data_IF_612818343262
#
_entry.id   IF_612818343262
#
_cell.length_a   1.000
_cell.length_b   1.000
_cell.length_c   1.000
_cell.angle_alpha   90.00
_cell.angle_beta   90.00
_cell.angle_gamma   90.00
#
_symmetry.space_group_name_H-M   'P 1'
#
loop_
_entity.id
_entity.type
_entity.pdbx_description
1 polymer ?
#
# COMPACT_ATOMS: atom_id res chain seq x y z
N UNK A 1 -50.15 -12.81 6.59
CA UNK A 1 -48.34 -12.94 5.74
C UNK A 1 -48.44 -11.84 4.75
N UNK A 2 -48.05 -11.09 5.08
CA UNK A 2 -48.02 -9.82 3.52
C UNK A 2 -46.43 -10.00 3.38
N UNK A 3 -46.35 -9.86 2.02
CA UNK A 3 -44.67 -10.06 1.15
C UNK A 3 -44.24 -8.79 1.95
N UNK A 4 -43.46 -8.38 1.98
CA UNK A 4 -42.72 -7.53 1.60
C UNK A 4 -41.04 -7.72 0.20
N UNK A 5 -41.57 -6.67 -0.66
CA UNK A 5 -41.35 -6.69 -1.83
C UNK A 5 -39.59 -6.49 -1.59
N UNK A 6 -38.48 -7.53 -2.46
CA UNK A 6 -37.15 -7.15 -2.25
C UNK A 6 -36.17 -6.25 -2.62
N UNK A 7 -36.14 -5.46 -1.61
CA UNK A 7 -35.23 -3.70 -2.01
C UNK A 7 -33.68 -4.46 -2.68
N UNK A 8 -33.63 -3.92 -4.12
CA UNK A 8 -32.98 -4.15 -5.35
C UNK A 8 -31.81 -3.15 -4.76
N UNK A 9 -30.92 -3.99 -4.55
CA UNK A 9 -29.79 -2.83 -4.14
C UNK A 9 -28.50 -2.40 -5.66
N UNK A 10 -28.33 -2.04 -5.89
CA UNK A 10 -27.61 -2.07 -7.19
C UNK A 10 -26.52 -2.56 -7.02
N UNK A 11 -25.85 -3.28 -7.86
CA UNK A 11 -24.09 -4.27 -7.88
C UNK A 11 -23.01 -2.62 -7.07
N UNK A 12 -22.36 -3.54 -6.29
CA UNK A 12 -21.58 -2.89 -6.17
C UNK A 12 -20.68 -2.21 -7.65
N UNK A 13 -19.82 -1.39 -7.58
CA UNK A 13 -19.23 -1.15 -9.18
C UNK A 13 -18.14 -2.21 -9.33
N UNK A 14 -18.00 -2.76 -10.46
CA UNK A 14 -16.96 -3.74 -10.58
C UNK A 14 -15.50 -3.43 -10.00
N UNK A 15 -14.89 -3.56 -9.58
CA UNK A 15 -13.53 -3.09 -9.47
C UNK A 15 -12.92 -2.75 -11.16
N UNK A 16 -12.54 -1.89 -11.11
CA UNK A 16 -12.16 -1.15 -12.52
C UNK A 16 -10.21 -1.91 -12.21
N UNK A 17 -10.25 -2.87 -13.39
CA UNK A 17 -8.86 -3.50 -13.47
C UNK A 17 -8.03 -2.05 -13.84
N UNK A 18 -7.52 -2.09 -12.89
CA UNK A 18 -6.34 -0.80 -12.67
C UNK A 18 -5.08 -1.45 -14.43
N UNK A 19 -5.21 -0.35 -15.29
CA UNK A 19 -4.24 -0.62 -16.76
C UNK A 19 -2.94 -1.13 -16.16
N UNK A 20 -2.27 -1.74 -16.70
CA UNK A 20 -0.27 -2.04 -16.44
C UNK A 20 0.54 -0.55 -16.57
N UNK A 21 -0.29 0.01 -17.43
CA UNK A 21 0.55 1.22 -17.77
C UNK A 21 -0.01 2.10 -15.98
N UNK A 22 -0.84 2.09 -15.63
CA UNK A 22 -1.43 2.76 -14.18
C UNK A 22 -0.38 2.21 -13.13
N UNK A 23 -0.09 1.07 -13.24
CA UNK A 23 1.24 0.46 -12.03
C UNK A 23 2.91 1.83 -12.43
N UNK A 24 3.38 1.39 -14.18
CA UNK A 24 3.79 1.87 -14.31
C UNK A 24 4.24 3.39 -14.34
N UNK A 25 3.22 4.14 -14.31
CA UNK A 25 3.48 5.89 -14.09
C UNK A 25 3.15 5.94 -12.67
N UNK A 26 2.95 4.86 -11.54
CA UNK A 26 2.94 5.37 -10.29
C UNK A 26 4.23 5.18 -9.96
N UNK A 27 5.34 3.90 -10.45
CA UNK A 27 6.73 3.59 -10.17
C UNK A 27 7.66 4.42 -10.86
N UNK A 28 7.11 5.32 -11.41
CA UNK A 28 8.06 6.08 -12.21
C UNK A 28 8.88 6.90 -11.65
N UNK A 29 9.69 7.03 -11.68
CA UNK A 29 10.73 8.13 -11.45
C UNK A 29 10.71 7.86 -9.69
N UNK A 30 10.49 6.50 -9.29
CA UNK A 30 10.16 6.04 -7.71
C UNK A 30 11.07 4.75 -8.00
N UNK A 31 12.07 4.53 -8.41
CA UNK A 31 12.61 3.12 -8.58
C UNK A 31 14.09 3.58 -8.22
N UNK A 32 14.70 2.83 -7.46
CA UNK A 32 16.62 2.93 -6.84
C UNK A 32 16.84 1.41 -7.12
N UNK A 33 17.93 1.25 -8.05
CA UNK A 33 18.83 0.04 -8.11
C UNK A 33 20.46 0.36 -9.19
N UNK A 34 20.93 -0.56 -8.48
CA UNK A 34 21.19 -1.89 -7.69
C UNK A 34 21.76 -1.01 -5.89
N UNK A 35 20.91 -1.83 -5.13
CA UNK A 35 20.81 -1.07 -3.72
C UNK A 35 22.03 -2.24 -3.00
N UNK A 36 22.82 -1.78 -2.54
CA UNK A 36 24.21 -2.66 -1.64
C UNK A 36 23.26 -3.53 -0.26
N UNK A 37 24.12 -4.54 -0.15
CA UNK A 37 23.59 -5.17 1.01
C UNK A 37 21.98 -5.70 0.95
N UNK A 38 21.45 -5.51 -0.49
CA UNK A 38 20.12 -5.93 -0.31
C UNK A 38 19.99 -8.00 0.45
N UNK A 39 20.91 -8.35 -0.14
CA UNK A 39 20.75 -9.69 -0.12
C UNK A 39 21.32 -10.17 1.64
N UNK A 40 22.27 -9.29 2.25
CA UNK A 40 22.16 -9.48 3.41
C UNK A 40 21.49 -8.94 4.41
N UNK A 41 20.47 -8.08 4.10
CA UNK A 41 19.31 -7.68 5.08
C UNK A 41 18.12 -8.32 4.79
N UNK A 42 17.75 -8.83 3.87
CA UNK A 42 16.34 -10.11 3.73
C UNK A 42 16.80 -11.56 4.11
N UNK A 43 17.70 -11.77 3.92
CA UNK A 43 18.48 -13.39 4.02
C UNK A 43 19.57 -13.55 4.74
N UNK A 44 20.13 -12.24 4.99
CA UNK A 44 21.32 -12.65 5.96
C UNK A 44 21.32 -12.84 7.34
N UNK A 45 20.22 -13.65 7.64
CA UNK A 45 19.81 -14.02 9.59
C UNK A 45 19.17 -15.46 9.29
N UNK A 46 19.88 -16.08 7.77
CA UNK A 46 19.38 -17.44 7.40
C UNK A 46 20.68 -17.65 7.20
N UNK A 47 21.17 -18.92 7.56
CA UNK A 47 22.49 -19.73 7.82
C UNK A 47 22.07 -20.70 6.89
N UNK A 48 22.72 -20.97 5.52
CA UNK A 48 22.75 -21.82 4.83
C UNK A 48 24.27 -22.92 5.00
N UNK A 49 23.88 -24.01 5.47
CA UNK A 49 24.93 -24.81 5.23
C UNK A 49 24.42 -25.95 4.15
N UNK A 50 25.74 -26.16 3.47
CA UNK A 50 25.79 -27.10 1.97
C UNK A 50 26.54 -28.53 2.78
N UNK A 51 26.27 -29.42 2.65
CA UNK A 51 26.66 -30.79 3.06
C UNK A 51 26.13 -31.85 1.89
N UNK A 52 26.81 -32.17 1.01
CA UNK A 52 27.00 -33.04 -0.04
C UNK A 52 25.46 -32.70 -1.10
N UNK A 53 24.40 -33.63 -1.44
CA UNK A 53 23.34 -33.32 -2.35
C UNK A 53 22.45 -32.91 -0.77
N UNK A 54 22.50 -31.92 -0.47
CA UNK A 54 21.54 -31.40 0.94
C UNK A 54 21.98 -29.73 1.57
N UNK A 55 21.01 -29.06 0.97
CA UNK A 55 21.08 -27.77 1.63
C UNK A 55 20.51 -27.71 2.62
N UNK A 56 20.38 -27.24 4.09
CA UNK A 56 20.15 -26.98 5.15
C UNK A 56 20.17 -25.10 5.63
N UNK A 57 19.09 -24.74 5.97
CA UNK A 57 18.42 -23.35 6.44
C UNK A 57 18.42 -23.40 7.73
N UNK A 58 19.55 -22.76 8.43
CA UNK A 58 18.80 -22.12 9.39
C UNK A 58 18.72 -20.85 9.79
N UNK A 59 17.87 -20.64 11.00
CA UNK A 59 17.30 -19.49 11.48
C UNK A 59 17.17 -19.82 12.68
N UNK A 60 17.78 -18.33 13.96
CA UNK A 60 17.67 -18.48 15.01
C UNK A 60 16.21 -18.68 15.85
N UNK A 61 15.91 -19.93 16.60
CA UNK A 61 14.67 -19.95 17.06
C UNK A 61 13.65 -20.80 16.20
N UNK A 62 14.03 -21.28 14.73
CA UNK A 62 13.37 -21.52 14.18
C UNK A 62 13.13 -23.45 13.86
N UNK A 63 12.81 -24.06 13.00
CA UNK A 63 13.30 -25.47 13.06
C UNK A 63 13.67 -25.25 12.02
N UNK A 64 14.87 -25.98 11.59
CA UNK A 64 15.65 -26.58 10.49
C UNK A 64 15.17 -27.16 9.54
N UNK A 65 14.89 -27.17 7.82
CA UNK A 65 14.88 -27.57 6.76
C UNK A 65 15.81 -28.32 6.74
N UNK A 66 15.95 -29.63 5.91
CA UNK A 66 16.76 -29.96 4.49
C UNK A 66 15.84 -29.92 3.47
N UNK A 67 16.68 -29.77 2.71
CA UNK A 67 16.33 -30.01 0.95
C UNK A 67 17.36 -30.04 -0.31
N UNK A 68 16.75 -31.81 -0.77
CA UNK A 68 17.76 -31.91 -1.67
C UNK A 68 18.28 -30.71 -2.90
N UNK A 69 19.48 -30.87 -3.49
CA UNK A 69 20.01 -29.74 -4.48
C UNK A 69 19.73 -30.60 -5.48
N UNK A 70 19.48 -29.91 -6.45
CA UNK A 70 19.48 -30.69 -8.05
C UNK A 70 20.68 -30.85 -8.20
N UNK A 71 20.87 -31.33 -8.95
CA UNK A 71 22.56 -32.01 -9.53
C UNK A 71 22.97 -30.70 -10.46
N UNK A 72 21.95 -30.38 -11.25
CA UNK A 72 22.28 -29.15 -11.94
C UNK A 72 21.25 -28.21 -11.56
N UNK A 73 21.80 -26.74 -12.08
CA UNK A 73 20.83 -25.11 -12.36
C UNK A 73 19.76 -25.84 -13.22
N UNK A 74 18.71 -25.15 -13.15
CA UNK A 74 17.77 -25.57 -14.93
C UNK A 74 18.02 -24.88 -15.93
N UNK A 75 17.87 -24.98 -17.11
CA UNK A 75 17.56 -24.16 -17.88
C UNK A 75 16.89 -22.84 -18.23
N UNK A 76 17.50 -21.84 -18.37
CA UNK A 76 16.55 -20.67 -18.35
C UNK A 76 15.02 -20.83 -19.13
N UNK A 77 14.94 -21.50 -19.85
CA UNK A 77 13.74 -21.65 -20.68
C UNK A 77 12.80 -22.92 -19.90
N UNK A 78 13.54 -23.32 -19.32
CA UNK A 78 12.71 -24.34 -18.08
C UNK A 78 12.79 -23.86 -17.01
N UNK A 79 12.65 -22.68 -16.43
CA UNK A 79 13.31 -22.42 -15.12
C UNK A 79 11.65 -22.09 -14.49
N UNK A 80 10.88 -22.01 -15.01
CA UNK A 80 9.05 -21.47 -14.57
C UNK A 80 8.41 -22.69 -14.59
N UNK A 81 9.17 -23.30 -15.04
CA UNK A 81 8.30 -25.44 -14.78
C UNK A 81 8.64 -26.17 -14.17
N UNK A 82 10.31 -25.74 -13.91
CA UNK A 82 11.37 -26.39 -12.93
C UNK A 82 11.11 -25.99 -11.45
N UNK A 83 10.53 -24.46 -11.53
CA UNK A 83 10.62 -23.51 -10.36
C UNK A 83 9.16 -24.38 -9.59
N UNK A 84 7.90 -24.11 -10.13
CA UNK A 84 6.66 -24.85 -9.82
C UNK A 84 6.70 -26.31 -9.51
N UNK A 85 7.57 -27.41 -10.13
CA UNK A 85 7.20 -28.63 -9.95
C UNK A 85 8.44 -28.92 -8.36
N UNK A 86 9.42 -28.25 -7.94
CA UNK A 86 10.19 -27.84 -7.15
C UNK A 86 9.53 -27.20 -5.80
N UNK A 87 8.70 -26.02 -6.12
CA UNK A 87 8.01 -25.80 -4.94
C UNK A 87 6.35 -26.64 -4.70
N UNK A 88 6.27 -27.27 -5.65
CA UNK A 88 5.11 -28.33 -5.18
C UNK A 88 5.37 -29.46 -4.97
N UNK A 89 6.83 -30.15 -5.16
CA UNK A 89 7.09 -31.08 -4.39
C UNK A 89 8.34 -31.53 -3.13
N UNK A 90 8.68 -30.33 -3.27
CA UNK A 90 9.77 -29.81 -1.72
C UNK A 90 9.08 -29.16 -0.84
N UNK A 91 7.91 -28.17 -1.57
CA UNK A 91 7.75 -27.26 -0.36
C UNK A 91 6.46 -27.46 0.07
N UNK A 92 5.51 -28.38 -0.13
CA UNK A 92 3.99 -28.64 0.40
C UNK A 92 3.97 -28.35 2.09
N UNK A 93 3.01 -27.69 2.40
CA UNK A 93 2.55 -26.61 3.47
C UNK A 93 3.17 -25.71 3.41
N UNK A 94 3.82 -24.77 2.51
CA UNK A 94 4.64 -23.65 3.03
C UNK A 94 3.80 -22.51 3.16
N UNK A 95 4.22 -21.48 4.02
CA UNK A 95 3.53 -20.17 4.12
C UNK A 95 4.09 -18.97 2.60
N UNK A 96 2.80 -19.17 1.71
CA UNK A 96 2.81 -18.36 0.90
C UNK A 96 1.77 -19.09 -0.58
N UNK A 97 1.16 -18.33 -1.40
CA UNK A 97 0.87 -18.30 -2.44
C UNK A 97 2.14 -18.31 -3.68
N UNK A 98 2.13 -19.04 -4.38
CA UNK A 98 2.91 -18.60 -5.76
C UNK A 98 2.21 -18.50 -6.99
N UNK A 99 2.13 -17.35 -7.24
CA UNK A 99 1.74 -16.76 -8.27
C UNK A 99 2.76 -16.49 -9.97
N UNK A 100 3.07 -17.65 -10.93
CA UNK A 100 3.56 -17.37 -11.53
C UNK A 100 2.47 -16.69 -12.86
N UNK A 101 2.98 -15.50 -13.09
CA UNK A 101 2.94 -14.61 -14.45
C UNK A 101 3.19 -14.70 -15.74
N UNK A 102 2.65 -16.63 -16.23
CA UNK A 102 3.08 -16.98 -17.47
C UNK A 102 1.45 -16.72 -18.31
N UNK A 103 1.65 -16.30 -19.60
CA UNK A 103 0.62 -16.25 -20.31
C UNK A 103 0.20 -17.80 -20.82
N UNK A 104 -1.13 -18.24 -19.85
CA UNK A 104 -1.63 -19.32 -20.29
C UNK A 104 -1.28 -20.13 -18.86
N UNK A 105 -1.79 -20.91 -17.94
CA UNK A 105 -2.53 -21.58 -17.48
C UNK A 105 -3.05 -21.65 -15.63
N UNK A 106 -4.50 -21.85 -15.86
CA UNK A 106 -5.25 -21.24 -14.53
C UNK A 106 -4.88 -22.97 -13.58
N UNK A 107 -5.08 -22.67 -12.50
CA UNK A 107 -5.72 -23.81 -11.63
C UNK A 107 -6.79 -23.23 -11.13
N UNK A 108 -8.33 -23.99 -11.17
CA UNK A 108 -9.17 -23.89 -10.58
C UNK A 108 -9.50 -23.79 -9.34
N UNK A 109 -10.49 -22.87 -8.68
CA UNK A 109 -10.57 -23.25 -7.04
C UNK A 109 -9.40 -23.25 -6.04
N UNK A 110 -9.47 -22.43 -5.37
CA UNK A 110 -9.36 -22.27 -3.67
C UNK A 110 -10.01 -21.19 -3.06
N UNK A 111 -10.16 -21.64 -1.47
CA UNK A 111 -10.65 -20.22 -0.56
C UNK A 111 -10.09 -19.29 -0.76
N UNK A 112 -10.80 -17.72 -0.09
CA UNK A 112 -9.46 -16.68 0.50
C UNK A 112 -10.01 -17.56 1.98
N UNK A 113 -8.79 -17.67 2.07
CA UNK A 113 -7.93 -18.19 3.55
C UNK A 113 -6.26 -17.71 4.11
N UNK A 114 -6.14 -17.60 5.01
CA UNK A 114 -4.79 -17.45 5.56
C UNK A 114 -3.14 -17.71 5.15
N UNK A 115 -2.75 -16.69 4.45
CA UNK A 115 -1.36 -16.70 3.68
C UNK A 115 -0.53 -15.59 3.52
N UNK A 116 0.69 -15.18 3.65
CA UNK A 116 1.12 -14.62 3.29
C UNK A 116 1.89 -14.90 1.42
N UNK A 117 0.84 -13.54 0.59
CA UNK A 117 1.34 -14.10 -1.04
C UNK A 117 2.49 -13.36 -1.12
N UNK A 118 3.53 -14.28 -1.67
CA UNK A 118 4.53 -13.89 -2.12
C UNK A 118 4.95 -14.94 -3.59
N UNK A 119 4.47 -13.83 -4.74
CA UNK A 119 5.12 -13.74 -6.03
C UNK A 119 5.00 -12.39 -6.96
N UNK A 120 5.73 -11.61 -7.58
CA UNK A 120 5.47 -12.17 -8.86
C UNK A 120 6.71 -11.53 -9.70
N UNK A 121 6.65 -12.80 -10.44
CA UNK A 121 7.64 -12.78 -11.92
C UNK A 121 7.33 -11.89 -12.85
N UNK A 122 8.38 -10.22 -13.06
CA UNK A 122 7.33 -9.70 -14.04
C UNK A 122 7.84 -9.74 -15.54
N UNK A 123 6.81 -10.48 -16.37
CA UNK A 123 7.28 -10.44 -17.90
C UNK A 123 7.00 -8.86 -18.11
N UNK A 124 8.12 -7.87 -17.80
CA UNK A 124 7.58 -6.53 -18.31
C UNK A 124 7.48 -6.67 -19.77
N UNK A 125 7.57 -7.60 -20.62
CA UNK A 125 7.80 -7.34 -22.11
C UNK A 125 7.12 -8.93 -22.54
N UNK A 126 6.59 -9.20 -22.32
CA UNK A 126 4.76 -9.94 -23.13
C UNK A 126 3.46 -10.06 -22.74
N UNK A 127 2.61 -9.04 -23.52
CA UNK A 127 1.57 -8.58 -23.21
C UNK A 127 0.63 -9.72 -23.77
N UNK A 128 -0.38 -10.87 -23.18
CA UNK A 128 -1.09 -11.34 -23.95
C UNK A 128 -2.28 -10.28 -24.61
N UNK A 129 -2.50 -10.59 -25.84
CA UNK A 129 -3.60 -9.85 -26.80
C UNK A 129 -5.05 -11.07 -26.58
N UNK A 130 -5.22 -10.47 -25.39
CA UNK A 130 -6.96 -10.65 -25.45
C UNK A 130 -7.35 -10.21 -24.24
N UNK A 131 -8.02 -9.73 -23.90
CA UNK A 131 -8.92 -9.81 -21.76
C UNK A 131 -9.76 -11.22 -21.96
N UNK A 132 -8.80 -11.68 -20.97
CA UNK A 132 -9.62 -12.89 -20.23
C UNK A 132 -9.61 -12.25 -18.65
N UNK A 133 -10.76 -12.48 -17.98
CA UNK A 133 -10.78 -12.43 -16.79
C UNK A 133 -10.57 -13.48 -16.03
N UNK A 134 -9.67 -13.93 -15.16
CA UNK A 134 -9.57 -14.52 -13.90
C UNK A 134 -8.19 -14.50 -13.35
N UNK A 135 -7.97 -13.82 -12.48
CA UNK A 135 -6.67 -13.83 -11.25
C UNK A 135 -5.49 -13.55 -11.62
N UNK A 136 -5.13 -12.43 -12.69
CA UNK A 136 -3.46 -11.66 -12.30
C UNK A 136 -3.96 -11.06 -10.66
N UNK A 137 -3.16 -11.79 -9.85
CA UNK A 137 -3.24 -11.17 -8.44
C UNK A 137 -2.19 -10.00 -8.34
N UNK A 138 -2.81 -8.88 -8.94
CA UNK A 138 -1.79 -7.56 -8.92
C UNK A 138 -1.56 -6.61 -7.12
N UNK A 139 -0.78 -6.60 -7.56
CA UNK A 139 -0.02 -5.88 -6.12
C UNK A 139 -0.91 -4.42 -5.23
N UNK A 140 -1.05 -3.99 -6.52
CA UNK A 140 -2.36 -2.91 -5.93
C UNK A 140 -3.53 -3.49 -4.80
N UNK A 141 -4.36 -4.78 -5.71
CA UNK A 141 -4.89 -5.43 -4.83
C UNK A 141 -4.42 -6.15 -3.39
N UNK A 142 -3.19 -6.38 -3.46
CA UNK A 142 -2.45 -6.85 -2.08
C UNK A 142 -2.50 -6.32 -1.01
N UNK A 143 -2.35 -4.80 -1.25
CA UNK A 143 -1.99 -3.61 -0.49
C UNK A 143 -3.27 -3.01 -0.21
N UNK A 144 -4.45 -2.91 -1.30
CA UNK A 144 -5.72 -2.73 -0.92
C UNK A 144 -6.90 -3.67 0.41
N UNK A 145 -6.19 -4.98 0.59
CA UNK A 145 -6.77 -6.25 0.93
C UNK A 145 -5.93 -6.32 2.51
N UNK A 146 -4.64 -5.79 2.38
CA UNK A 146 -3.71 -6.01 3.40
C UNK A 146 -3.40 -4.40 3.96
N UNK A 147 -4.31 -3.68 4.71
CA UNK A 147 -3.52 -2.48 5.13
C UNK A 147 -2.54 -2.19 6.06
N UNK A 148 -1.98 -3.28 6.46
CA UNK A 148 -0.83 -3.72 7.38
C UNK A 148 0.49 -4.10 6.81
N UNK A 149 0.02 -4.12 5.68
CA UNK A 149 0.81 -4.41 4.59
C UNK A 149 2.14 -3.42 4.14
N UNK A 150 3.08 -3.77 4.51
CA UNK A 150 4.40 -2.49 4.62
C UNK A 150 5.56 -2.67 3.31
N UNK A 151 5.43 -3.92 2.82
CA UNK A 151 6.42 -4.37 1.44
C UNK A 151 6.14 -5.63 1.05
N UNK A 152 6.17 -5.62 -0.04
CA UNK A 152 5.85 -6.66 -0.84
C UNK A 152 7.30 -7.47 -1.83
N UNK A 153 7.90 -8.22 -1.66
CA UNK A 153 8.81 -8.95 -2.85
C UNK A 153 8.68 -9.37 -4.16
N UNK A 154 9.26 -9.26 -5.16
CA UNK A 154 9.13 -9.83 -6.44
C UNK A 154 10.60 -10.40 -6.90
N UNK A 155 10.38 -10.79 -7.83
CA UNK A 155 11.68 -11.52 -8.70
C UNK A 155 11.27 -11.11 -9.96
N UNK A 156 12.85 -10.74 -10.60
CA UNK A 156 12.90 -10.30 -12.36
C UNK A 156 13.47 -10.98 -12.63
N UNK A 157 13.33 -12.10 -13.54
CA UNK A 157 14.03 -13.08 -14.20
C UNK A 157 13.82 -13.14 -15.74
N UNK A 158 15.42 -13.18 -16.51
CA UNK A 158 15.50 -13.14 -17.76
C UNK A 158 16.71 -13.86 -17.95
N UNK A 159 16.39 -14.85 -18.49
CA UNK A 159 17.34 -15.73 -19.05
C UNK A 159 17.80 -16.58 -17.86
N UNK A 160 18.81 -16.63 -17.53
CA UNK A 160 19.86 -17.31 -16.30
C UNK A 160 20.14 -16.17 -15.17
N UNK A 161 19.53 -15.07 -15.69
CA UNK A 161 19.93 -13.97 -14.70
C UNK A 161 18.26 -13.65 -13.61
N UNK A 162 18.58 -13.20 -12.39
CA UNK A 162 17.66 -12.73 -11.36
C UNK A 162 17.94 -11.81 -10.91
N UNK A 163 16.86 -11.00 -10.55
CA UNK A 163 17.26 -9.52 -9.87
C UNK A 163 15.71 -9.53 -8.55
N UNK A 164 16.31 -9.68 -7.54
CA UNK A 164 15.64 -9.55 -6.62
C UNK A 164 14.51 -7.78 -6.39
N UNK A 165 13.68 -8.19 -6.05
CA UNK A 165 12.43 -6.30 -6.09
C UNK A 165 11.91 -6.54 -4.57
N UNK A 166 12.12 -5.08 -4.29
CA UNK A 166 11.05 -5.16 -2.98
C UNK A 166 10.16 -3.76 -3.50
N UNK A 167 9.08 -3.66 -3.14
CA UNK A 167 7.96 -2.47 -3.75
C UNK A 167 7.88 -2.15 -1.99
N UNK A 168 7.61 -1.02 -1.78
CA UNK A 168 6.97 -0.25 -0.78
C UNK A 168 6.34 1.43 -1.16
N UNK A 169 5.56 1.32 0.02
CA UNK A 169 4.68 2.84 -0.41
C UNK A 169 5.43 4.17 -1.05
N UNK A 170 6.54 3.82 -0.64
CA UNK A 170 7.59 5.22 -1.80
C UNK A 170 8.07 4.39 -3.04
N UNK A 171 8.09 3.26 -3.45
CA UNK A 171 8.66 2.88 -4.69
C UNK A 171 9.02 1.33 -4.80
N UNK A 172 9.94 1.48 -5.67
CA UNK A 172 10.53 0.08 -6.26
C UNK A 172 12.22 0.37 -6.09
N UNK A 173 12.69 -1.10 -5.66
CA UNK A 173 14.21 -1.26 -5.29
C UNK A 173 14.21 -2.56 -5.56
N UNK A 174 15.42 -2.47 -5.66
CA UNK A 174 15.97 -3.93 -6.43
C UNK A 174 17.80 -4.70 -6.04
N UNK A 175 17.92 -5.39 -5.74
CA UNK A 175 19.15 -5.79 -5.46
C UNK A 175 20.36 -5.94 -7.15
N UNK A 176 21.00 -5.89 -6.52
CA UNK A 176 22.36 -6.50 -7.82
C UNK A 176 21.52 -7.87 -8.53
N UNK A 177 21.91 -7.83 -10.15
CA UNK A 177 21.74 -8.60 -10.89
C UNK A 177 22.79 -9.81 -10.43
N UNK A 178 22.47 -11.21 -10.69
CA UNK A 178 23.45 -12.37 -10.36
C UNK A 178 22.82 -13.58 -11.05
N UNK A 179 23.73 -14.70 -11.96
CA UNK A 179 23.09 -15.61 -12.83
C UNK A 179 22.99 -16.75 -11.63
N UNK A 180 22.03 -17.65 -11.85
CA UNK A 180 21.33 -18.65 -11.16
C UNK A 180 22.20 -20.09 -11.85
N UNK A 181 23.02 -20.10 -13.27
CA UNK A 181 23.98 -21.08 -13.37
C UNK A 181 24.91 -20.77 -12.75
N UNK A 182 26.00 -20.16 -12.50
CA UNK A 182 27.12 -20.03 -11.60
C UNK A 182 26.40 -19.73 -9.66
N UNK A 183 25.46 -19.20 -9.23
CA UNK A 183 24.82 -18.78 -7.64
C UNK A 183 23.82 -19.95 -7.84
N UNK A 184 23.94 -21.13 -8.30
CA UNK A 184 22.52 -21.81 -8.18
C UNK A 184 22.34 -21.79 -6.46
N UNK A 185 23.32 -22.31 -5.50
CA UNK A 185 23.40 -22.32 -4.24
C UNK A 185 22.73 -21.34 -3.21
N UNK A 186 22.90 -20.34 -3.83
CA UNK A 186 22.96 -18.88 -3.39
C UNK A 186 21.02 -18.41 -3.74
N UNK A 187 20.72 -18.81 -4.63
CA UNK A 187 19.11 -19.19 -5.39
C UNK A 187 18.64 -19.56 -4.34
N UNK A 188 18.97 -21.45 -4.26
CA UNK A 188 18.14 -22.51 -3.45
C UNK A 188 18.49 -21.73 -2.07
N UNK A 189 19.15 -21.08 -1.45
CA UNK A 189 18.92 -20.57 -0.54
C UNK A 189 18.19 -19.31 0.20
N UNK A 190 17.87 -18.55 -1.40
CA UNK A 190 16.72 -17.35 -0.98
C UNK A 190 15.52 -18.13 -0.90
N UNK A 191 15.56 -18.66 -2.03
CA UNK A 191 14.14 -19.51 -1.96
C UNK A 191 13.80 -19.96 -0.65
N UNK A 192 14.25 -21.24 0.04
CA UNK A 192 14.34 -21.80 0.96
C UNK A 192 13.92 -20.53 2.34
N UNK A 193 14.95 -19.65 2.20
CA UNK A 193 14.91 -18.72 3.18
C UNK A 193 13.36 -18.11 3.16
N UNK A 194 12.19 -18.22 2.21
CA UNK A 194 10.99 -17.13 2.21
C UNK A 194 10.16 -17.58 2.42
N UNK A 195 10.56 -19.36 2.63
CA UNK A 195 9.19 -20.14 3.39
C UNK A 195 9.69 -19.89 5.06
N UNK A 196 10.81 -19.57 5.44
CA UNK A 196 11.39 -19.65 6.60
C UNK A 196 10.98 -17.75 7.38
N UNK A 197 10.59 -17.05 6.37
CA UNK A 197 10.16 -15.81 7.16
C UNK A 197 8.97 -15.81 7.01
N UNK A 198 9.29 -14.93 8.48
CA UNK A 198 8.10 -14.50 9.13
C UNK A 198 6.86 -13.53 8.41
N UNK A 199 5.82 -13.65 8.88
CA UNK A 199 4.53 -12.46 8.77
C UNK A 199 5.36 -11.10 8.64
N UNK A 200 6.45 -10.64 9.34
CA UNK A 200 7.00 -9.93 9.25
C UNK A 200 8.35 -9.39 8.66
N UNK A 201 9.05 -10.40 8.40
CA UNK A 201 9.92 -10.80 7.37
C UNK A 201 9.41 -10.22 6.28
N UNK A 202 8.22 -11.04 5.90
CA UNK A 202 7.51 -10.49 4.51
C UNK A 202 6.53 -9.21 4.21
N UNK A 203 6.82 -8.79 5.08
CA UNK A 203 5.88 -7.06 5.09
C UNK A 203 4.83 -7.01 5.79
N UNK A 204 4.51 -7.92 6.42
CA UNK A 204 3.03 -7.84 6.98
C UNK A 204 2.69 -7.71 8.79
N UNK A 205 2.33 -6.84 8.92
CA UNK A 205 2.55 -6.57 10.57
C UNK A 205 0.94 -6.95 10.66
N UNK A 206 1.31 -7.44 12.05
CA UNK A 206 -0.45 -7.95 12.75
C UNK A 206 -0.48 -7.01 13.76
N UNK A 207 -1.09 -6.27 13.07
CA UNK A 207 -2.17 -4.77 13.70
C UNK A 207 -3.46 -4.99 14.27
N UNK A 208 -3.86 -6.02 13.10
CA UNK A 208 -5.39 -6.38 12.75
C UNK A 208 -5.69 -7.93 13.01
N UNK A 209 -5.88 -8.38 14.29
CA UNK A 209 -5.81 -9.57 15.04
C UNK A 209 -7.50 -10.18 14.25
N UNK A 210 -8.22 -11.58 14.79
CA UNK A 210 -9.45 -12.01 14.36
C UNK A 210 -10.01 -12.81 15.86
N UNK A 211 -10.92 -12.57 16.39
CA UNK A 211 -11.79 -13.55 17.23
C UNK A 211 -12.89 -13.95 16.87
N UNK A 212 -13.65 -14.61 17.49
CA UNK A 212 -15.06 -14.81 17.93
C UNK A 212 -16.25 -13.37 17.37
N UNK A 213 -15.53 -12.57 17.57
CA UNK A 213 -16.56 -11.45 17.44
C UNK A 213 -16.16 -10.59 16.29
N UNK A 214 -14.89 -11.28 15.23
CA UNK A 214 -14.78 -10.63 13.82
C UNK A 214 -13.11 -10.07 13.95
N UNK A 215 -13.08 -9.33 13.15
CA UNK A 215 -11.42 -8.21 13.19
C UNK A 215 -11.06 -7.46 14.40
N UNK A 216 -10.34 -7.12 14.84
CA UNK A 216 -9.76 -5.98 15.90
C UNK A 216 -8.66 -5.59 15.98
N UNK A 217 -8.30 -4.46 16.54
CA UNK A 217 -7.28 -4.17 17.24
C UNK A 217 -6.92 -4.02 18.53
N UNK A 218 -6.09 -3.64 18.81
CA UNK A 218 -5.46 -3.32 20.67
C UNK A 218 -4.69 -2.09 20.24
N UNK A 219 -5.24 -1.31 20.81
CA UNK A 219 -4.78 0.30 20.93
C UNK A 219 -3.83 0.46 22.25
N UNK A 220 -2.40 0.12 22.24
CA UNK A 220 -1.37 0.09 22.94
C UNK A 220 -0.79 1.08 23.03
N UNK A 221 -1.21 2.29 23.84
CA UNK A 221 -0.06 3.42 24.12
C UNK A 221 0.02 3.67 25.52
N UNK A 222 0.97 4.02 25.51
CA UNK A 222 2.03 4.42 26.86
C UNK A 222 2.28 6.01 27.10
N UNK A 223 1.77 6.71 25.72
CA UNK A 223 1.83 8.09 25.77
C UNK A 223 0.51 8.97 25.44
N UNK A 224 -0.48 8.40 25.27
CA UNK A 224 -2.25 8.50 25.72
C UNK A 224 -2.73 7.25 25.87
N UNK A 225 -2.60 6.63 27.20
CA UNK A 225 -3.67 5.64 27.79
C UNK A 225 -5.50 5.72 26.78
N UNK A 226 -5.33 5.35 26.13
CA UNK A 226 -6.84 5.19 25.27
C UNK A 226 -7.42 4.23 26.18
N UNK A 227 -8.86 5.08 26.12
CA UNK A 227 -9.59 4.41 27.16
C UNK A 227 -10.43 3.51 26.18
N UNK A 228 -10.00 3.41 25.19
CA UNK A 228 -10.95 2.39 23.86
C UNK A 228 -10.43 0.66 24.12
N UNK A 229 -8.95 0.84 24.32
CA UNK A 229 -8.23 -0.24 24.70
C UNK A 229 -8.48 -1.44 23.62
N UNK A 230 -9.36 -2.20 23.05
CA UNK A 230 -9.86 -2.90 22.26
C UNK A 230 -11.00 -2.05 20.91
N UNK A 231 -10.86 -2.50 19.92
CA UNK A 231 -12.03 -1.85 18.68
C UNK A 231 -11.93 -3.08 17.88
N UNK A 232 -12.98 -3.55 17.96
CA UNK A 232 -13.93 -4.17 16.58
C UNK A 232 -13.95 -3.05 15.35
N UNK A 233 -13.88 -4.29 14.04
CA UNK A 233 -13.44 -3.37 12.68
C UNK A 233 -14.37 -3.86 12.26
N UNK A 234 -15.34 -2.97 11.31
CA UNK A 234 -16.27 -3.67 9.95
C UNK A 234 -15.30 -4.12 9.20
N UNK A 235 -15.66 -5.72 8.89
CA UNK A 235 -15.18 -6.41 7.74
C UNK A 235 -14.58 -5.37 6.32
N UNK A 236 -15.74 -4.84 5.81
CA UNK A 236 -15.40 -3.68 4.87
C UNK A 236 -15.24 -2.37 5.06
N UNK A 237 -14.09 -1.94 4.60
CA UNK A 237 -13.33 -0.77 4.86
C UNK A 237 -14.34 0.81 4.10
N UNK A 238 -14.43 1.30 4.45
CA UNK A 238 -15.70 2.59 4.00
C UNK A 238 -15.08 3.32 3.24
N UNK A 239 -13.41 3.28 3.22
CA UNK A 239 -12.80 3.89 2.04
C UNK A 239 -11.40 3.39 1.85
N UNK A 240 -11.30 2.69 0.60
CA UNK A 240 -9.44 2.11 0.06
C UNK A 240 -9.25 3.00 -0.86
N UNK A 241 -8.18 3.49 -0.55
CA UNK A 241 -6.92 3.94 -2.24
C UNK A 241 -6.41 2.75 -2.81
N UNK A 242 -6.46 1.90 -3.94
CA UNK A 242 -5.46 1.13 -4.49
C UNK A 242 -4.05 1.67 -4.73
N UNK A 243 -3.91 2.75 -5.03
CA UNK A 243 -2.52 3.72 -5.44
C UNK A 243 -1.09 2.38 -5.07
N UNK A 244 -0.59 2.12 -5.51
CA UNK A 244 0.74 1.27 -5.37
C UNK A 244 1.66 2.46 -4.21
N UNK A 245 1.74 3.26 -5.10
CA UNK A 245 2.93 4.55 -3.95
C UNK A 245 2.04 5.46 -3.67
N UNK A 246 2.16 6.12 -2.31
CA UNK A 246 1.41 6.97 -2.06
C UNK A 246 0.88 7.00 -0.89
N UNK A 247 -0.21 7.75 -0.64
CA UNK A 247 -0.86 7.57 0.87
C UNK A 247 -1.50 6.29 1.22
N UNK A 248 -2.14 5.40 0.28
CA UNK A 248 -2.43 3.92 0.35
C UNK A 248 -3.48 3.74 1.69
N UNK A 249 -4.51 4.96 1.49
CA UNK A 249 -5.15 5.55 3.04
C UNK A 249 -6.41 4.39 2.90
N UNK A 250 -6.62 3.63 4.03
CA UNK A 250 -8.19 2.53 4.33
C UNK A 250 -8.32 3.46 5.45
N UNK A 251 -9.53 2.95 5.37
CA UNK A 251 -10.45 3.53 6.51
C UNK A 251 -11.44 2.05 6.98
N UNK A 252 -11.77 2.07 8.08
CA UNK A 252 -12.96 1.04 8.49
C UNK A 252 -13.81 2.02 9.84
N UNK A 253 -15.35 1.31 9.68
CA UNK A 253 -15.92 1.56 10.59
C UNK A 253 -15.35 0.99 11.85
N UNK A 254 -15.23 1.30 13.24
CA UNK A 254 -14.76 0.57 14.50
C UNK A 254 -15.93 1.08 15.58
N UNK A 255 -15.88 0.36 16.54
CA UNK A 255 -16.83 0.01 17.66
C UNK A 255 -16.02 -0.74 18.92
N UNK A 256 -16.40 -0.22 20.19
CA UNK A 256 -15.71 -0.91 21.14
C UNK A 256 -16.21 -2.03 21.84
N UNK A 257 -15.97 -3.04 22.38
CA UNK A 257 -16.89 -4.48 22.82
C UNK A 257 -18.23 -4.05 23.12
N UNK A 258 -18.50 -3.25 24.19
CA UNK A 258 -19.63 -3.03 24.82
C UNK A 258 -20.12 -2.06 24.01
N UNK A 259 -20.09 -1.51 22.95
CA UNK A 259 -21.26 -0.67 21.63
C UNK A 259 -20.97 -1.47 20.67
N UNK A 260 -22.93 -1.57 20.31
CA UNK A 260 -23.14 -2.35 19.28
C UNK A 260 -23.17 -1.20 18.21
N UNK A 261 -22.70 -0.02 18.19
CA UNK A 261 -22.96 1.12 17.28
C UNK A 261 -20.96 1.85 16.83
N UNK A 262 -21.48 1.75 15.74
CA UNK A 262 -20.26 2.01 14.66
C UNK A 262 -19.56 3.49 14.79
N UNK A 263 -18.79 4.05 16.32
CA UNK A 263 -18.94 4.99 16.37
C UNK A 263 -17.43 5.97 16.26
N UNK A 264 -16.53 4.92 15.85
CA UNK A 264 -14.80 5.57 15.47
C UNK A 264 -14.84 5.28 13.77
N UNK A 265 -13.96 5.84 13.42
CA UNK A 265 -13.30 5.30 12.22
C UNK A 265 -11.79 5.12 12.24
N UNK A 266 -11.10 3.80 12.57
CA UNK A 266 -9.75 3.11 12.07
C UNK A 266 -9.29 3.73 10.96
N UNK A 267 -8.04 4.47 10.56
CA UNK A 267 -7.55 5.02 9.61
C UNK A 267 -5.69 4.26 9.60
N UNK A 268 -5.68 4.13 8.70
CA UNK A 268 -4.37 4.01 7.66
C UNK A 268 -3.89 4.38 6.91
N UNK A 269 -2.76 5.52 6.97
CA UNK A 269 -2.14 6.52 6.27
C UNK A 269 -0.99 6.19 6.30
N UNK A 270 -0.45 6.49 4.99
CA UNK A 270 1.26 6.48 4.61
C UNK A 270 1.12 7.84 3.96
N UNK A 271 1.43 8.90 5.07
CA UNK A 271 2.03 10.48 5.06
C UNK A 271 3.14 10.66 4.48
N UNK A 272 3.83 11.47 3.79
CA UNK A 272 4.84 12.09 3.37
C UNK A 272 5.63 12.47 4.35
N UNK A 273 6.97 12.01 5.09
CA UNK A 273 7.47 12.63 6.04
C UNK A 273 7.46 14.07 6.84
N UNK A 274 7.93 14.68 5.45
CA UNK A 274 8.10 16.16 5.64
C UNK A 274 6.60 16.84 6.06
N UNK A 275 5.67 16.11 5.47
CA UNK A 275 4.24 16.56 5.75
C UNK A 275 3.64 16.77 7.88
N UNK A 276 3.21 17.86 7.86
CA UNK A 276 2.62 17.88 9.09
C UNK A 276 1.66 16.54 9.49
N UNK A 277 2.03 16.22 10.75
CA UNK A 277 1.17 14.89 10.74
C UNK A 277 -0.34 15.13 11.34
N UNK A 278 -1.34 14.57 10.79
CA UNK A 278 -2.66 15.25 11.15
C UNK A 278 -3.02 14.98 12.38
N UNK A 279 -2.33 14.24 13.38
CA UNK A 279 -3.08 14.45 14.47
C UNK A 279 -2.58 15.80 15.87
N UNK A 280 -1.16 16.49 14.95
CA UNK A 280 -1.05 17.94 15.92
C UNK A 280 -1.94 18.98 14.84
N UNK A 281 -3.05 18.29 14.04
CA UNK A 281 -3.60 19.37 13.31
C UNK A 281 -4.75 19.43 14.09
N UNK A 282 -5.54 18.43 14.20
CA UNK A 282 -6.55 17.78 15.34
C UNK A 282 -6.30 17.78 16.93
N UNK A 283 -5.04 17.52 17.58
CA UNK A 283 -4.77 18.45 18.60
C UNK A 283 -5.28 20.01 18.93
N UNK A 284 -4.62 20.52 18.24
CA UNK A 284 -4.34 21.81 17.67
C UNK A 284 -5.94 22.37 17.63
N UNK A 285 -6.79 21.73 16.64
CA UNK A 285 -7.97 22.16 16.19
C UNK A 285 -8.89 22.08 17.77
N UNK A 286 -8.47 21.00 18.30
CA UNK A 286 -9.24 20.81 19.74
C UNK A 286 -9.05 21.10 21.05
N UNK A 287 -7.77 21.97 20.86
CA UNK A 287 -7.11 22.88 22.11
C UNK A 287 -7.70 24.21 22.13
N UNK A 288 -7.85 24.41 20.31
CA UNK A 288 -8.65 25.86 20.03
C UNK A 288 -9.85 25.63 19.79
N UNK A 289 -10.84 25.32 20.34
CA UNK A 289 -11.83 24.75 19.79
C UNK A 289 -12.93 24.94 18.88
N UNK A 290 -12.39 24.23 18.30
CA UNK A 290 -12.69 24.91 16.31
C UNK A 290 -14.04 23.78 16.50
N UNK A 291 -14.71 24.86 15.69
CA UNK A 291 -16.32 24.36 16.19
C UNK A 291 -16.14 23.43 14.61
N UNK A 292 -17.19 22.01 14.98
CA UNK A 292 -17.10 20.99 13.45
C UNK A 292 -16.16 20.51 13.38
N UNK A 293 -15.13 20.21 13.99
CA UNK A 293 -13.47 19.37 13.72
C UNK A 293 -14.30 18.05 14.26
N UNK A 294 -13.31 17.34 13.48
CA UNK A 294 -13.52 15.83 14.61
C UNK A 294 -12.48 15.85 15.41
N UNK A 295 -12.84 14.66 16.36
CA UNK A 295 -12.30 14.08 17.39
C UNK A 295 -11.03 13.18 17.32
N UNK A 296 -9.77 13.37 17.83
CA UNK A 296 -8.87 12.51 17.45
C UNK A 296 -8.88 11.69 18.85
N UNK A 297 -9.18 10.20 19.09
CA UNK A 297 -8.80 9.50 19.86
C UNK A 297 -7.81 9.02 20.04
N UNK A 298 -7.20 8.25 19.30
CA UNK A 298 -5.75 7.93 19.08
C UNK A 298 -4.81 8.10 17.73
N UNK A 299 -3.80 7.88 18.29
CA UNK A 299 -2.28 8.50 17.00
C UNK A 299 -1.67 7.22 17.42
N UNK A 300 -0.68 6.48 16.66
CA UNK A 300 0.30 6.06 16.52
C UNK A 300 1.33 6.18 14.97
N UNK A 301 2.76 6.44 15.07
CA UNK A 301 3.41 6.36 14.17
C UNK A 301 3.59 4.49 14.01
N UNK A 302 3.62 3.91 13.44
CA UNK A 302 3.85 2.47 12.85
C UNK A 302 4.84 1.94 12.47
N UNK A 303 5.20 2.74 11.11
CA UNK A 303 6.66 2.52 11.06
C UNK A 303 6.54 3.34 9.40
N UNK A 304 8.34 4.05 8.88
CA UNK A 304 8.71 4.16 7.84
C UNK A 304 9.52 4.15 6.99
N UNK A 305 9.04 3.96 5.92
CA UNK A 305 9.98 3.64 4.67
C UNK A 305 11.32 3.93 4.47
N UNK A 306 11.88 5.07 5.46
CA UNK A 306 13.63 5.23 5.78
C UNK A 306 14.34 3.91 6.88
N UNK A 307 12.91 3.45 7.45
CA UNK A 307 13.35 2.40 8.88
C UNK A 307 13.78 0.96 8.33
N UNK A 308 12.26 1.29 7.11
CA UNK A 308 12.34 -0.37 5.94
C UNK A 308 13.30 -0.20 5.23
N UNK A 309 14.23 0.57 4.96
CA UNK A 309 15.05 0.30 4.28
C UNK A 309 16.31 0.68 4.71
N UNK A 310 16.60 0.76 5.94
CA UNK A 310 17.96 0.64 6.73
C UNK A 310 18.54 -0.29 6.49
N UNK A 311 20.04 -0.03 6.50
CA UNK A 311 20.84 -1.09 6.11
C UNK A 311 21.40 -1.38 4.50
N UNK A 312 20.41 -0.50 3.63
CA UNK A 312 20.75 -0.84 2.43
C UNK A 312 21.52 0.73 2.36
N UNK A 313 22.50 0.48 1.11
CA UNK A 313 23.43 1.63 0.51
C UNK A 313 22.29 2.04 -0.59
N UNK A 314 22.43 3.35 -0.84
CA UNK A 314 21.04 3.65 -2.00
C UNK A 314 22.28 3.60 -3.27
N UNK A 315 21.55 3.33 -4.02
CA UNK A 315 22.24 3.02 -5.51
C UNK A 315 21.00 4.22 -6.26
N UNK A 316 21.49 4.61 -7.37
CA UNK A 316 20.97 5.78 -7.96
C UNK A 316 19.21 5.87 -8.20
N UNK A 317 18.95 6.58 -8.17
CA UNK A 317 17.05 7.00 -8.42
C UNK A 317 16.96 7.13 -10.13
N UNK A 318 16.28 6.19 -10.51
CA UNK A 318 15.84 5.81 -11.87
C UNK A 318 14.35 6.30 -12.42
N UNK A 319 14.04 6.92 -12.99
CA UNK A 319 12.54 6.56 -13.76
C UNK A 319 12.59 5.85 -15.24
N UNK A 320 11.68 5.70 -16.05
CA UNK A 320 11.61 4.51 -16.94
C UNK A 320 12.41 5.34 -18.09
N UNK A 321 12.79 4.93 -19.42
CA UNK A 321 13.52 5.58 -20.38
C UNK A 321 12.41 6.57 -21.33
N UNK A 322 11.91 7.09 -21.47
CA UNK A 322 10.73 7.38 -22.20
C UNK A 322 10.68 7.25 -23.70
N UNK A 323 12.01 6.77 -24.36
CA UNK A 323 11.96 7.10 -26.00
C UNK A 323 11.88 5.31 -26.15
N UNK A 324 12.32 4.45 -25.11
CA UNK A 324 12.07 2.79 -25.59
C UNK A 324 10.85 2.09 -26.00
N UNK A 325 9.74 3.41 -25.44
CA UNK A 325 8.65 2.44 -25.32
C UNK A 325 7.85 2.50 -26.91
N UNK A 326 8.04 3.78 -27.59
CA UNK A 326 7.69 4.20 -28.54
C UNK A 326 8.16 3.34 -30.12
N UNK A 327 9.48 3.10 -30.29
CA UNK A 327 9.83 3.24 -30.91
C UNK A 327 9.74 1.47 -30.98
N UNK A 328 9.85 0.94 -30.14
CA UNK A 328 9.87 -0.69 -30.28
C UNK A 328 8.40 -1.15 -30.58
N UNK A 329 7.28 -0.89 -30.31
CA UNK A 329 5.95 -1.29 -30.98
C UNK A 329 5.82 -1.50 -32.50
N UNK A 330 6.82 -0.44 -33.42
CA UNK A 330 6.77 -1.05 -34.69
C UNK A 330 8.04 -2.35 -35.10
N UNK A 331 9.38 -2.77 -33.51
CA UNK A 331 9.81 -3.77 -34.39
C UNK A 331 9.41 -4.74 -33.68
N UNK A 332 8.40 -4.84 -32.79
CA UNK A 332 8.38 -6.22 -32.39
C UNK A 332 7.74 -7.16 -33.36
N UNK A 333 7.36 -7.23 -34.10
CA UNK A 333 6.36 -8.03 -35.64
C UNK A 333 8.06 -8.31 -36.16
N UNK A 334 9.56 -7.75 -36.13
CA UNK A 334 9.93 -8.68 -36.76
C UNK A 334 11.47 -9.53 -35.93
N UNK A 335 11.72 -9.05 -34.92
CA UNK A 335 12.95 -10.00 -34.11
C UNK A 335 12.47 -11.45 -33.37
N UNK A 336 12.48 -12.16 -34.02
CA UNK A 336 12.01 -13.60 -33.29
C UNK A 336 13.46 -14.20 -33.03
N UNK A 337 14.35 -13.04 -33.36
CA UNK A 337 15.72 -14.01 -33.57
C UNK A 337 16.74 -13.32 -32.54
N UNK A 338 17.76 -13.94 -31.71
CA UNK A 338 18.71 -13.68 -30.67
C UNK A 338 18.42 -13.34 -29.47
N UNK A 339 17.89 -14.25 -28.51
CA UNK A 339 18.19 -13.81 -26.93
C UNK A 339 19.51 -13.17 -26.28
N UNK A 340 19.59 -12.17 -26.63
CA UNK A 340 20.46 -11.52 -25.58
C UNK A 340 20.13 -11.25 -24.39
N UNK A 341 20.42 -12.22 -23.38
CA UNK A 341 20.34 -12.08 -21.89
C UNK A 341 21.71 -11.10 -21.51
N UNK A 342 20.93 -9.51 -21.73
CA UNK A 342 21.64 -7.85 -21.23
C UNK A 342 21.93 -8.31 -19.23
N UNK A 343 22.94 -7.94 -19.14
CA UNK A 343 23.38 -8.03 -17.71
C UNK A 343 22.66 -6.83 -16.69
N UNK A 344 22.58 -5.77 -17.62
CA UNK A 344 22.23 -4.00 -17.19
C UNK A 344 21.08 -4.46 -16.58
N UNK A 345 20.16 -5.43 -16.48
CA UNK A 345 18.87 -5.09 -15.21
C UNK A 345 17.55 -4.71 -15.55
N UNK A 346 17.28 -3.72 -14.34
CA UNK A 346 16.45 -2.70 -14.49
C UNK A 346 17.20 -1.42 -15.01
N UNK A 347 18.42 -1.44 -14.73
CA UNK A 347 18.95 -0.01 -15.53
C UNK A 347 18.94 -0.15 -16.85
N UNK A 348 18.22 -1.49 -17.84
CA UNK A 348 18.30 -1.19 -19.08
C UNK A 348 16.87 -0.56 -19.61
N UNK A 349 16.13 -0.63 -18.79
CA UNK A 349 14.52 -0.07 -19.02
C UNK A 349 14.41 1.57 -18.43
N UNK A 350 15.38 2.03 -17.62
CA UNK A 350 15.24 2.74 -16.71
C UNK A 350 16.72 3.77 -17.32
N UNK A 351 16.63 5.22 -16.70
CA UNK A 351 17.59 6.41 -16.92
C UNK A 351 17.48 7.29 -15.40
N UNK A 352 18.71 7.61 -15.40
CA UNK A 352 18.97 8.30 -13.98
C UNK A 352 17.83 9.58 -13.46
N UNK A 353 17.69 10.11 -12.69
CA UNK A 353 16.74 10.87 -12.50
C UNK A 353 17.25 11.57 -11.29
N UNK A 354 17.38 13.40 -11.15
CA UNK A 354 17.13 13.69 -9.81
C UNK A 354 16.04 13.80 -8.71
N UNK A 355 15.28 13.05 -9.15
CA UNK A 355 13.93 12.51 -8.32
C UNK A 355 14.46 12.54 -6.69
N UNK A 356 13.98 12.66 -5.87
CA UNK A 356 14.55 12.38 -3.97
C UNK A 356 13.36 11.29 -3.85
N UNK A 357 14.27 10.27 -3.12
CA UNK A 357 13.08 9.65 -1.53
C UNK A 357 12.29 9.86 -1.34
N UNK A 358 11.20 10.16 -1.31
CA UNK A 358 10.08 10.27 -0.77
C UNK A 358 9.83 9.31 0.60
N UNK A 359 10.54 9.45 1.39
CA UNK A 359 10.30 8.66 2.58
C UNK A 359 8.90 9.11 3.22
N UNK A 360 7.98 7.99 3.68
CA UNK A 360 6.70 7.92 3.57
C UNK A 360 6.37 6.95 5.60
N UNK A 361 6.08 7.46 6.54
CA UNK A 361 5.44 6.98 7.31
C UNK A 361 3.94 6.22 7.27
N UNK A 362 3.97 5.37 7.72
CA UNK A 362 2.54 5.03 8.32
C UNK A 362 2.48 5.21 9.42
N UNK A 363 0.56 5.63 9.32
CA UNK A 363 0.21 6.17 10.86
C UNK A 363 -1.20 5.35 11.08
N UNK A 364 -1.17 4.82 12.17
CA UNK A 364 -2.47 4.14 12.58
C UNK A 364 -3.28 5.71 13.26
N UNK A 365 -5.09 5.71 12.90
CA UNK A 365 -5.08 7.38 13.39
C UNK A 365 -6.64 6.78 13.59
N UNK A 366 -7.30 7.32 14.76
CA UNK A 366 -8.98 6.78 15.78
C UNK A 366 -9.16 8.21 16.08
N UNK A 367 -10.40 8.24 14.54
CA UNK A 367 -11.12 9.63 15.12
C UNK A 367 -12.92 9.44 15.35
N UNK A 368 -13.85 10.08 15.96
CA UNK A 368 -14.90 10.44 15.81
C UNK A 368 -15.53 11.74 15.74
N UNK A 369 -16.58 12.15 15.29
CA UNK A 369 -17.72 10.80 15.09
C UNK A 369 -17.61 10.23 13.38
N UNK A 370 -18.42 8.75 13.61
CA UNK A 370 -18.59 8.32 12.56
C UNK A 370 -19.72 9.09 11.68
N UNK A 371 -19.70 9.36 10.21
CA UNK A 371 -20.41 9.93 9.24
C UNK A 371 -20.66 9.35 7.90
N UNK A 372 -22.02 9.37 7.56
CA UNK A 372 -22.11 9.14 5.86
C UNK A 372 -21.47 9.99 4.86
N UNK A 373 -20.92 9.00 3.62
CA UNK A 373 -20.38 10.58 2.99
C UNK A 373 -21.41 11.68 2.59
N UNK A 374 -21.27 12.32 1.91
CA UNK A 374 -21.97 13.78 1.24
C UNK A 374 -22.88 13.49 0.43
N UNK A 375 -22.75 12.19 -0.61
CA UNK A 375 -23.57 12.38 -2.20
C UNK A 375 -24.80 11.26 -1.55
N UNK A 376 -24.89 10.82 0.24
CA UNK A 376 -26.26 9.73 0.42
C UNK A 376 -26.94 10.94 0.86
N UNK A 377 -26.76 12.14 0.67
CA UNK A 377 -27.72 12.81 1.07
C UNK A 377 -29.18 13.10 0.44
N UNK A 378 -30.55 13.26 1.62
CA UNK A 378 -31.36 12.58 1.47
C UNK A 378 -32.41 13.74 0.98
N UNK A 379 -32.02 15.28 1.33
CA UNK A 379 -32.88 16.47 0.82
C UNK A 379 -31.63 17.39 0.61
N UNK A 380 -32.10 18.71 -0.31
CA UNK A 380 -31.19 19.15 -0.59
C UNK A 380 -31.54 20.39 0.39
N UNK A 381 -31.98 20.64 1.12
CA UNK A 381 -31.60 21.30 2.74
C UNK A 381 -30.57 20.37 3.82
N UNK A 382 -30.77 19.33 3.96
CA UNK A 382 -29.30 18.86 4.41
C UNK A 382 -28.29 19.10 3.69
N UNK A 383 -28.03 18.61 2.28
CA UNK A 383 -27.18 19.11 1.89
C UNK A 383 -26.52 20.32 1.92
N UNK A 384 -27.26 21.41 2.00
CA UNK A 384 -26.98 22.81 2.02
C UNK A 384 -26.89 23.24 3.76
N UNK A 385 -27.01 22.64 4.23
CA UNK A 385 -26.72 22.49 5.75
C UNK A 385 -25.19 21.89 5.90
N UNK A 386 -24.82 20.48 4.98
CA UNK A 386 -23.56 20.46 5.24
C UNK A 386 -22.17 21.16 4.98
N UNK A 387 -22.85 22.34 3.79
CA UNK A 387 -22.02 22.68 3.01
C UNK A 387 -21.74 24.09 4.39
N UNK A 388 -23.02 24.77 4.54
CA UNK A 388 -22.67 25.91 5.62
C UNK A 388 -22.59 25.46 6.81
N UNK A 389 -21.82 23.98 7.18
CA UNK A 389 -21.14 23.72 8.33
C UNK A 389 -19.88 23.49 8.16
N UNK A 390 -19.40 22.93 6.63
CA UNK A 390 -18.45 22.94 6.22
C UNK A 390 -17.55 24.51 6.08
N UNK A 391 -18.12 25.50 5.61
CA UNK A 391 -17.84 26.51 5.40
C UNK A 391 -17.56 27.26 7.37
N UNK A 392 -18.38 26.87 7.85
CA UNK A 392 -18.00 27.22 9.45
C UNK A 392 -17.03 26.79 10.41
N UNK A 393 -17.12 25.40 9.88
CA UNK A 393 -15.91 24.41 10.65
C UNK A 393 -14.47 25.23 10.17
N UNK A 394 -14.27 25.12 8.75
CA UNK A 394 -13.23 25.93 7.25
C UNK A 394 -12.65 26.94 8.21
N UNK A 395 -13.87 28.40 8.62
CA UNK A 395 -14.08 29.48 9.20
C UNK A 395 -12.91 29.16 10.66
N UNK A 396 -13.38 28.75 11.57
CA UNK A 396 -13.06 28.29 12.91
C UNK A 396 -11.87 27.48 12.52
N UNK A 397 -11.43 27.17 11.76
CA UNK A 397 -10.08 26.21 11.93
C UNK A 397 -8.77 27.68 11.34
N UNK A 398 -9.55 28.10 10.31
CA UNK A 398 -8.33 29.59 9.55
C UNK A 398 -8.46 30.53 10.94
N UNK A 399 -9.35 30.80 11.49
CA UNK A 399 -9.38 31.73 12.52
C UNK A 399 -8.75 31.65 14.07
N UNK A 400 -9.30 30.44 14.29
CA UNK A 400 -8.65 30.22 15.73
C UNK A 400 -7.92 29.33 15.85
N UNK A 401 -7.72 28.29 15.29
CA UNK A 401 -6.49 27.44 14.64
C UNK A 401 -5.52 28.05 14.06
N UNK A 402 -5.38 28.90 13.37
CA UNK A 402 -4.59 29.08 12.11
C UNK A 402 -4.32 27.97 11.21
N UNK A 403 -5.30 26.90 11.15
CA UNK A 403 -5.11 25.69 9.96
C UNK A 403 -5.92 26.26 8.34
N UNK A 404 -5.29 26.06 7.52
CA UNK A 404 -6.14 26.71 6.31
C UNK A 404 -5.96 24.86 6.04
N UNK A 405 -7.17 24.39 5.45
CA UNK A 405 -7.63 22.83 5.48
C UNK A 405 -7.34 22.44 3.94
N UNK A 406 -7.32 22.92 2.82
CA UNK A 406 -6.55 23.16 1.78
C UNK A 406 -7.05 22.21 0.67
N UNK A 407 -7.84 21.06 1.07
CA UNK A 407 -8.09 20.09 0.05
C UNK A 407 -10.07 19.90 0.25
N UNK A 408 -10.71 21.02 0.77
CA UNK A 408 -11.82 21.08 0.49
C UNK A 408 -12.13 20.63 -1.02
N UNK A 409 -13.46 18.96 -0.55
CA UNK A 409 -13.86 18.52 -1.77
C UNK A 409 -15.30 17.85 -1.10
N UNK A 410 -15.93 17.58 -1.86
CA UNK A 410 -17.04 16.32 -1.38
C UNK A 410 -16.43 15.48 -0.73
N UNK A 411 -15.52 14.40 -1.15
CA UNK A 411 -15.11 13.71 -0.35
C UNK A 411 -14.85 13.62 1.22
N UNK A 412 -14.34 14.83 1.61
CA UNK A 412 -13.23 15.55 2.73
C UNK A 412 -14.75 16.17 3.73
N UNK A 413 -16.28 15.40 3.12
CA UNK A 413 -17.24 16.06 3.51
C UNK A 413 -17.98 15.28 4.14
N UNK A 414 -18.19 14.78 5.39
CA UNK A 414 -19.37 13.72 5.98
C UNK A 414 -20.42 14.18 6.76
N UNK A 415 -21.61 13.54 6.94
CA UNK A 415 -23.20 14.07 6.81
C UNK A 415 -22.94 13.38 8.22
N UNK A 416 -24.19 13.73 9.47
CA UNK A 416 -23.78 13.29 10.64
C UNK A 416 -25.47 13.45 10.83
N UNK A 417 -25.79 11.98 10.92
CA UNK A 417 -26.87 12.22 11.43
C UNK A 417 -27.85 12.28 13.10
N UNK A 418 -29.21 12.19 13.19
CA UNK A 418 -28.96 12.39 14.32
C UNK A 418 -28.61 13.34 15.49
N UNK A 419 -28.29 14.72 14.86
CA UNK A 419 -27.72 15.85 15.49
C UNK A 419 -28.84 16.81 16.79
N UNK A 420 -28.80 16.83 17.51
CA UNK A 420 -29.38 17.85 18.30
C UNK A 420 -29.20 19.03 17.57
N UNK A 421 -30.20 20.11 17.78
CA UNK A 421 -30.10 21.55 17.73
C UNK A 421 -29.13 22.22 18.18
N UNK A 422 -27.99 23.00 17.01
CA UNK A 422 -27.16 23.65 16.92
C UNK A 422 -25.80 22.92 16.99
N UNK A 423 -25.89 21.34 16.70
CA UNK A 423 -25.03 20.62 16.45
C UNK A 423 -24.39 20.44 14.93
N UNK A 424 -22.79 20.44 14.70
CA UNK A 424 -22.54 20.62 13.23
C UNK A 424 -23.36 18.88 12.58
N UNK A 425 -24.00 19.19 11.42
CA UNK A 425 -24.90 18.24 10.96
C UNK A 425 -23.55 17.68 9.75
N UNK A 426 -22.62 18.39 9.40
CA UNK A 426 -21.78 18.87 8.52
C UNK A 426 -20.40 18.61 9.02
N UNK A 427 -19.59 17.51 8.89
CA UNK A 427 -18.40 17.73 9.22
C UNK A 427 -17.18 17.61 8.24
N UNK A 428 -15.84 18.43 8.36
CA UNK A 428 -14.63 18.32 7.55
C UNK A 428 -13.97 17.36 7.65
N UNK A 429 -12.91 16.48 7.37
CA UNK A 429 -12.13 15.55 7.52
C UNK A 429 -11.19 15.45 6.31
N UNK A 430 -10.01 14.70 6.89
CA UNK A 430 -8.62 14.74 6.45
C UNK A 430 -8.16 16.59 6.33
N UNK A 431 -7.57 16.41 7.49
CA UNK A 431 -7.04 17.86 7.62
C UNK A 431 -5.56 17.81 6.96
N UNK A 432 -5.11 16.75 7.11
CA UNK A 432 -3.73 16.47 6.02
C UNK A 432 -4.02 16.69 4.56
N UNK A 433 -3.00 17.93 3.88
CA UNK A 433 -3.15 17.73 2.44
C UNK A 433 -1.54 17.23 1.94
N UNK A 434 -1.89 16.32 0.89
CA UNK A 434 -1.02 15.25 0.21
C UNK A 434 -0.73 16.39 -0.91
N UNK A 435 -0.73 17.85 -1.26
CA UNK A 435 -0.17 18.34 -2.63
C UNK A 435 0.89 18.79 -2.02
N UNK A 436 2.11 18.41 -2.41
CA UNK A 436 3.15 18.86 -2.78
C UNK A 436 3.08 19.56 -3.23
N UNK A 437 3.23 21.06 -3.04
CA UNK A 437 3.92 22.31 -3.01
C UNK A 437 4.41 23.33 -1.69
N UNK A 438 5.46 23.60 -2.02
CA UNK A 438 6.70 24.01 -1.35
C UNK A 438 6.04 24.21 -0.04
N UNK A 439 7.00 24.68 1.17
CA UNK A 439 6.27 25.04 2.23
C UNK A 439 5.68 26.59 2.29
N UNK A 440 4.38 26.77 2.67
CA UNK A 440 3.75 28.19 2.50
C UNK A 440 4.49 28.69 3.88
N UNK A 441 5.52 29.48 3.36
CA UNK A 441 6.14 30.55 4.29
C UNK A 441 4.65 31.59 4.83
N UNK A 442 4.97 32.23 5.94
CA UNK A 442 4.20 33.22 6.47
C UNK A 442 3.74 34.53 5.32
N UNK A 443 4.69 34.52 4.23
CA UNK A 443 3.99 35.61 3.37
C UNK A 443 3.53 34.92 1.99
N UNK A 444 3.39 33.94 2.26
CA UNK A 444 2.24 33.24 1.32
C UNK A 444 1.15 32.89 1.68
N UNK A 445 0.64 32.99 3.09
CA UNK A 445 -0.49 32.98 4.07
C UNK A 445 -0.80 34.53 3.81
N UNK A 446 -0.14 35.48 3.85
CA UNK A 446 -0.71 36.62 4.15
C UNK A 446 -1.56 36.78 2.42
N UNK A 447 -0.68 36.32 1.18
CA UNK A 447 -1.06 37.06 -0.42
C UNK A 447 -1.74 36.35 -0.62
N UNK A 448 -2.16 34.78 -0.10
CA UNK A 448 -3.70 34.15 -0.56
C UNK A 448 -4.81 34.61 0.27
N UNK A 449 -4.53 35.36 1.67
CA UNK A 449 -5.84 35.96 2.16
C UNK A 449 -6.42 37.43 1.41
N UNK A 450 -5.29 37.91 1.06
CA UNK A 450 -5.72 38.91 0.39
C UNK A 450 -6.76 38.96 -0.82
N UNK A 451 -5.95 37.72 -1.45
CA UNK A 451 -6.53 37.25 -3.02
C UNK A 451 -7.98 36.89 -2.74
N UNK A 452 -8.62 36.13 -1.94
CA UNK A 452 -9.62 35.44 -1.57
C UNK A 452 -10.89 36.35 -1.05
N UNK A 453 -10.43 37.08 -0.25
CA UNK A 453 -11.04 38.10 0.63
C UNK A 453 -10.82 39.79 -0.36
N UNK A 454 -10.35 39.90 -1.22
CA UNK A 454 -10.35 41.30 -2.04
C UNK A 454 -12.11 41.00 -3.03
N UNK A 455 -11.82 39.81 -3.22
CA UNK A 455 -13.60 39.49 -4.16
C UNK A 455 -14.55 39.71 -3.11
N UNK A 456 -14.56 39.79 -2.19
CA UNK A 456 -15.99 39.49 -1.31
C UNK A 456 -16.31 40.60 -0.92
N UNK A 457 -14.95 41.67 -0.59
CA UNK A 457 -15.80 42.65 -0.09
C UNK A 457 -16.16 44.28 -0.78
N UNK A 458 -16.37 43.68 -2.34
CA UNK A 458 -17.19 44.77 -3.42
C UNK A 458 -18.42 44.37 -3.12
N UNK A 459 -19.06 43.76 -2.70
CA UNK A 459 -20.38 43.30 -2.35
C UNK A 459 -21.06 42.83 -1.11
N UNK A 460 -20.38 44.31 -0.01
CA UNK A 460 -21.39 44.98 0.40
C UNK A 460 -21.29 46.57 0.61
#
# INVERSE_FOLDING_TARGET
>A
MENHPAVNHPPAPLASATDDQEILDNIDGRIHGPMSGFIKKYFGSFQSVHQDALLEIQAAGRVSRRCAVPSAAPSPDNFLQWFSNYVSRELDGARGSWHISSGNVAPEHENADDGARLLLAMPILTMPTSPAPDVQTRWDHVFASQPSRLFLHGFYIRGSLIELWVFDRSGLYCSDVFDVRKDFIQFLSIILSYQRMTDQDLGKINMIETDKGGSYIILDSVAMPSTLGKLYLESQPIASREGLVGAGTTCHRARTPDSNRWNHVLKFKWRWARERPEDELLKLAKKKCVWGAVSLDYYKEVESTANLRRGLRWGTHRKFARMRFRERRASIEEQRQEGICNADGLAEYTEETDNFFQNRILACIVTSPVGRPLHTFQSLTELLQVFHDAIKCHRSLCYDAKILHQDISPGNMIILDGQDEGKPKGILIDLDSDRARGGIGERAWNYRHQTIYGYWRSEE
#
